data_IF_751836166759
#
_entry.id   IF_751836166759
#
_cell.length_a   1.000
_cell.length_b   1.000
_cell.length_c   1.000
_cell.angle_alpha   90.00
_cell.angle_beta   90.00
_cell.angle_gamma   90.00
#
_symmetry.space_group_name_H-M   'P 1'
#
loop_
_entity.id
_entity.type
_entity.pdbx_description
1 polymer ?
#
# COMPACT_ATOMS: atom_id res chain seq x y z
N UNK A 1 8.65 -0.47 15.31
CA UNK A 1 8.06 0.80 16.05
C UNK A 1 8.50 1.23 16.80
N UNK A 2 8.85 2.71 16.57
CA UNK A 2 9.42 3.76 17.71
C UNK A 2 8.38 3.80 18.79
N UNK A 3 9.28 4.52 19.85
CA UNK A 3 8.32 4.64 21.20
C UNK A 3 7.39 5.85 20.83
N UNK A 4 7.72 6.76 19.93
CA UNK A 4 7.21 7.65 19.07
C UNK A 4 5.85 6.97 18.15
N UNK A 5 5.18 5.93 18.07
CA UNK A 5 5.03 5.06 17.11
C UNK A 5 4.51 5.33 15.85
N UNK A 6 5.92 5.83 15.83
CA UNK A 6 6.84 5.80 13.73
C UNK A 6 6.47 4.34 13.22
N UNK A 7 5.62 3.85 12.39
CA UNK A 7 6.22 3.14 11.67
C UNK A 7 7.61 2.93 11.07
N UNK A 8 8.68 1.58 11.02
CA UNK A 8 9.73 1.16 10.67
C UNK A 8 9.85 -0.02 9.42
N UNK A 9 10.99 0.06 8.73
CA UNK A 9 10.95 -1.27 7.49
C UNK A 9 10.62 -2.21 8.05
N UNK A 10 11.02 -2.69 9.40
CA UNK A 10 10.34 -4.14 9.64
C UNK A 10 9.19 -4.11 10.20
N UNK A 11 8.13 -2.88 10.29
CA UNK A 11 7.06 -3.19 10.98
C UNK A 11 6.10 -3.56 9.64
N UNK A 12 6.53 -3.00 8.79
CA UNK A 12 5.58 -3.33 7.11
C UNK A 12 6.13 -4.39 6.20
N UNK A 13 5.60 -4.46 5.42
CA UNK A 13 6.02 -5.49 4.06
C UNK A 13 5.24 -5.10 3.14
N UNK A 14 5.68 -4.71 2.05
CA UNK A 14 4.78 -4.04 0.69
C UNK A 14 4.80 -5.80 -0.14
N UNK A 15 3.65 -6.32 -0.20
CA UNK A 15 3.08 -7.75 -1.39
C UNK A 15 3.37 -7.31 -2.49
N UNK A 16 4.19 -8.51 -3.07
CA UNK A 16 4.18 -7.97 -4.93
C UNK A 16 3.14 -8.18 -5.35
N UNK A 17 2.04 -8.55 -5.23
CA UNK A 17 0.52 -7.92 -5.54
C UNK A 17 0.71 -6.75 -5.64
N UNK A 18 0.36 -6.23 -6.57
CA UNK A 18 0.32 -4.49 -7.13
C UNK A 18 -0.67 -4.14 -8.20
N UNK A 19 -1.84 -3.34 -8.02
CA UNK A 19 -2.31 -3.14 -9.51
C UNK A 19 -2.26 -1.96 -9.65
N UNK A 20 -2.12 -1.26 -11.07
CA UNK A 20 -2.14 0.19 -11.14
C UNK A 20 -3.71 -0.16 -11.72
N UNK A 21 -4.39 1.38 -11.27
CA UNK A 21 -5.92 1.94 -11.41
C UNK A 21 -5.40 2.10 -13.02
N UNK A 22 -6.46 1.49 -13.55
CA UNK A 22 -6.50 1.39 -15.29
C UNK A 22 -7.22 2.64 -15.65
N UNK A 23 -8.36 3.25 -15.24
CA UNK A 23 -8.82 4.41 -15.25
C UNK A 23 -7.90 5.61 -15.53
N UNK A 24 -7.24 5.42 -14.92
CA UNK A 24 -6.28 6.65 -14.11
C UNK A 24 -4.63 7.09 -14.66
N UNK A 25 -4.41 5.62 -14.70
CA UNK A 25 -2.75 4.73 -15.13
C UNK A 25 -1.79 5.49 -14.66
N UNK A 26 -1.80 5.78 -13.36
CA UNK A 26 -1.00 6.81 -12.50
C UNK A 26 -1.11 6.74 -11.13
N UNK A 27 -2.17 5.65 -10.52
CA UNK A 27 -2.27 5.70 -9.50
C UNK A 27 -1.74 3.33 -9.17
N UNK A 28 -0.98 3.68 -8.11
CA UNK A 28 -0.47 2.04 -7.95
C UNK A 28 -1.15 2.08 -6.54
N UNK A 29 -1.98 0.89 -7.08
CA UNK A 29 -2.31 -0.09 -5.12
C UNK A 29 -1.25 -0.86 -4.94
N UNK A 30 -1.24 -0.61 -3.96
CA UNK A 30 -0.41 -2.42 -3.28
C UNK A 30 -1.11 -2.61 -1.83
N UNK A 31 -0.59 -3.76 -1.39
CA UNK A 31 -0.96 -4.14 -0.34
C UNK A 31 0.20 -3.98 0.54
N UNK A 32 -0.56 -3.75 2.12
CA UNK A 32 0.80 -3.92 3.01
C UNK A 32 0.49 -4.63 4.15
N UNK A 33 1.44 -5.29 4.37
CA UNK A 33 1.25 -6.44 5.36
C UNK A 33 1.64 -5.39 6.53
N UNK A 34 0.88 -5.71 7.42
CA UNK A 34 1.34 -5.31 8.65
C UNK A 34 1.79 -6.00 10.57
N UNK A 35 2.74 -5.93 10.39
CA UNK A 35 3.50 -7.02 11.40
C UNK A 35 4.20 -6.12 12.94
N UNK A 36 3.02 -4.88 12.61
CA UNK A 36 3.16 -4.31 14.16
C UNK A 36 1.78 -4.28 14.72
N UNK A 37 1.67 -3.89 16.38
CA UNK A 37 0.44 -4.08 17.04
C UNK A 37 -0.51 -2.82 16.18
N UNK A 38 -1.52 -3.27 15.40
CA UNK A 38 -2.60 -2.26 14.96
C UNK A 38 -3.20 -1.80 15.60
N UNK A 39 -3.78 -2.32 16.67
CA UNK A 39 -4.91 -1.91 17.60
C UNK A 39 -3.96 -0.57 18.80
N UNK A 40 -2.72 -0.96 18.95
CA UNK A 40 -2.02 0.39 19.78
C UNK A 40 -1.90 1.24 18.68
N UNK A 41 -1.29 1.07 17.57
CA UNK A 41 -1.35 2.43 16.27
C UNK A 41 -2.59 3.62 16.00
N UNK A 42 -3.47 2.22 15.64
CA UNK A 42 -4.58 2.92 15.32
C UNK A 42 -6.12 3.17 16.40
N UNK A 43 -5.65 2.41 17.40
CA UNK A 43 -6.94 2.12 18.28
C UNK A 43 -8.32 1.32 18.25
N UNK A 44 -7.77 0.26 16.74
CA UNK A 44 -8.87 -0.38 16.39
C UNK A 44 -8.85 -1.67 16.95
N UNK A 45 -10.08 -1.86 17.84
CA UNK A 45 -9.93 -3.04 18.70
C UNK A 45 -10.01 -4.49 17.98
N UNK A 46 -9.05 -4.68 17.73
CA UNK A 46 -8.87 -5.94 16.11
C UNK A 46 -8.48 -7.41 17.43
N UNK A 47 -7.87 -7.24 17.77
CA UNK A 47 -7.07 -8.60 19.56
C UNK A 47 -8.37 -8.52 19.93
N UNK A 48 -9.60 -7.88 20.30
CA UNK A 48 -10.90 -8.34 20.92
C UNK A 48 -11.46 -9.52 20.15
N UNK A 49 -11.29 -9.61 18.97
CA UNK A 49 -11.90 -10.61 17.98
C UNK A 49 -11.25 -11.15 17.04
N UNK A 50 -11.22 -12.48 17.61
CA UNK A 50 -10.00 -13.38 16.72
C UNK A 50 -10.56 -13.07 15.39
N UNK A 51 -11.46 -13.34 14.58
CA UNK A 51 -11.58 -13.26 13.13
C UNK A 51 -11.24 -12.08 12.69
N UNK A 52 -11.03 -10.51 13.33
CA UNK A 52 -10.53 -9.57 12.92
C UNK A 52 -9.56 -9.30 12.20
N UNK A 53 -9.03 -8.87 11.06
CA UNK A 53 -7.79 -8.40 11.17
C UNK A 53 -7.59 -7.08 10.11
N UNK A 54 -6.67 -6.22 10.36
CA UNK A 54 -6.56 -5.15 9.45
C UNK A 54 -5.17 -5.17 8.20
N UNK A 55 -6.38 -5.13 6.92
CA UNK A 55 -5.66 -4.95 6.00
C UNK A 55 -4.86 -3.03 5.66
N UNK A 56 -3.93 -3.13 5.23
CA UNK A 56 -3.39 -1.73 4.93
C UNK A 56 -3.47 -2.05 3.05
N UNK A 57 -3.81 -0.73 2.88
CA UNK A 57 -3.52 -0.52 1.22
C UNK A 57 -2.90 0.78 0.81
N UNK A 58 -1.61 0.46 0.34
CA UNK A 58 -1.30 2.30 0.10
C UNK A 58 -1.15 2.46 -1.67
N UNK A 59 -2.21 3.60 -1.95
CA UNK A 59 -2.12 3.99 -2.97
C UNK A 59 -1.14 5.19 -3.06
N UNK A 60 -0.47 4.63 -4.25
CA UNK A 60 0.98 5.34 -5.03
C UNK A 60 0.75 6.35 -6.33
N UNK A 61 0.61 7.34 -5.95
CA UNK A 61 0.84 8.01 -7.82
C UNK A 61 2.03 8.96 -7.63
N UNK A 62 2.97 8.12 -8.46
CA UNK A 62 4.44 8.36 -8.86
C UNK A 62 4.72 9.50 -9.52
N UNK A 63 3.57 10.22 -10.07
CA UNK A 63 3.25 11.53 -11.06
C UNK A 63 3.30 12.34 -10.09
N UNK A 64 2.62 12.99 -8.80
CA UNK A 64 2.24 13.60 -8.10
C UNK A 64 3.08 13.64 -6.55
N UNK A 65 3.82 12.48 -6.41
CA UNK A 65 4.07 12.19 -5.03
C UNK A 65 3.16 12.16 -4.30
N UNK A 66 1.93 11.46 -4.69
CA UNK A 66 0.98 11.41 -3.70
C UNK A 66 0.99 10.11 -3.04
N UNK A 67 1.17 9.64 -1.73
CA UNK A 67 0.67 8.44 -1.47
C UNK A 67 -0.56 8.33 -0.26
N UNK A 68 -1.73 7.88 -0.38
CA UNK A 68 -2.93 7.50 0.54
C UNK A 68 -2.38 5.83 0.92
N UNK A 69 -3.06 6.08 2.30
CA UNK A 69 -2.86 4.67 2.50
C UNK A 69 -4.46 4.73 3.76
N UNK A 70 -5.23 3.28 2.86
CA UNK A 70 -6.18 3.13 3.19
C UNK A 70 -6.64 2.08 4.07
N UNK A 71 -6.90 1.86 5.12
CA UNK A 71 -7.56 0.74 5.95
C UNK A 71 -8.73 -0.02 6.25
N UNK A 72 -8.44 -1.44 5.54
CA UNK A 72 -10.34 -2.35 6.11
C UNK A 72 -9.82 -2.80 7.50
N UNK A 73 -10.74 -2.87 8.34
CA UNK A 73 -11.19 -3.53 9.34
C UNK A 73 -11.81 -4.53 8.90
N UNK A 74 -11.30 -5.77 8.49
CA UNK A 74 -12.40 -7.06 8.64
C UNK A 74 -12.70 -7.71 9.43
N UNK A 75 -14.25 -8.21 9.71
CA UNK A 75 -14.80 -8.74 10.63
C UNK A 75 -15.81 -9.81 10.01
N UNK A 76 -16.27 -10.59 11.11
CA UNK A 76 -17.33 -11.31 10.84
C UNK A 76 -18.96 -10.64 10.82
N UNK A 77 -19.34 -9.61 10.97
CA UNK A 77 -20.17 -8.60 10.96
C UNK A 77 -20.04 -7.72 9.56
N UNK A 78 -18.81 -7.84 9.12
CA UNK A 78 -18.40 -6.90 8.00
C UNK A 78 -17.35 -6.04 8.03
N UNK A 79 -16.62 -5.33 6.82
CA UNK A 79 -16.08 -4.75 7.09
C UNK A 79 -15.91 -3.69 7.14
N UNK A 80 -14.99 -2.55 8.14
CA UNK A 80 -15.16 -1.15 8.19
C UNK A 80 -13.74 -0.41 7.54
N UNK A 81 -13.94 0.68 6.76
CA UNK A 81 -12.75 1.20 6.02
C UNK A 81 -12.40 2.51 6.44
N UNK A 82 -11.20 3.08 6.76
CA UNK A 82 -10.99 4.50 7.17
C UNK A 82 -9.41 4.81 6.64
N UNK A 83 -9.40 5.91 6.52
CA UNK A 83 -8.20 6.59 5.36
C UNK A 83 -7.01 7.00 6.71
N UNK A 84 -5.87 6.76 6.39
CA UNK A 84 -4.94 6.89 7.58
C UNK A 84 -3.60 8.20 7.07
N UNK A 85 -3.42 8.73 7.29
CA UNK A 85 -2.32 10.12 6.85
C UNK A 85 -1.03 9.62 7.63
N UNK A 86 -0.20 9.41 7.22
CA UNK A 86 1.09 8.85 7.49
C UNK A 86 1.82 9.84 7.65
N UNK A 87 2.97 10.09 8.83
CA UNK A 87 3.73 11.34 8.34
C UNK A 87 4.66 10.93 7.65
N UNK A 88 5.45 12.28 7.37
CA UNK A 88 6.29 12.55 6.01
C UNK A 88 7.26 11.30 5.68
N UNK A 89 8.06 10.91 7.24
CA UNK A 89 8.70 9.95 7.19
C UNK A 89 8.35 9.01 6.99
N UNK A 90 7.26 8.22 7.32
CA UNK A 90 6.36 7.22 7.23
C UNK A 90 6.02 7.21 5.33
N UNK A 91 5.58 8.19 4.87
CA UNK A 91 5.69 8.41 3.49
C UNK A 91 6.81 8.04 3.30
N UNK A 92 7.55 8.52 3.17
CA UNK A 92 8.54 8.51 2.18
C UNK A 92 9.29 6.69 2.64
N UNK A 93 9.12 6.55 4.00
CA UNK A 93 10.02 5.08 4.39
C UNK A 93 8.92 4.36 3.08
N UNK A 94 7.38 3.96 3.03
CA UNK A 94 6.20 3.11 2.27
C UNK A 94 6.96 3.85 0.45
N UNK A 95 7.02 5.00 0.29
CA UNK A 95 7.51 5.34 -1.18
C UNK A 95 8.57 4.35 -1.29
N UNK A 96 9.73 4.50 -0.78
CA UNK A 96 10.78 3.92 -1.21
C UNK A 96 10.71 2.35 -0.82
N UNK A 97 9.69 2.06 -0.40
CA UNK A 97 9.80 0.39 0.08
C UNK A 97 8.79 -0.14 -1.33
N UNK A 98 7.89 0.49 -1.68
CA UNK A 98 7.27 0.17 -2.94
C UNK A 98 7.87 0.16 -4.20
N UNK A 99 8.89 1.35 -4.22
CA UNK A 99 9.52 1.33 -5.20
C UNK A 99 10.60 0.51 -5.43
N UNK A 100 11.52 0.18 -4.13
CA UNK A 100 12.34 -1.33 -4.26
C UNK A 100 11.56 -2.19 -4.33
N UNK A 101 10.27 -2.91 -4.32
CA UNK A 101 9.55 -3.92 -4.73
C UNK A 101 9.42 -4.39 -5.88
N UNK A 102 8.90 -3.03 -7.05
CA UNK A 102 8.64 -2.91 -8.14
C UNK A 102 9.45 -3.00 -8.88
N UNK A 103 10.91 -2.40 -8.25
CA UNK A 103 12.48 -2.87 -8.70
C UNK A 103 12.81 -3.91 -8.71
N UNK A 104 12.13 -4.83 -7.59
CA UNK A 104 12.90 -6.22 -7.13
C UNK A 104 11.98 -7.07 -8.62
N UNK A 105 10.52 -6.98 -8.30
CA UNK A 105 9.57 -7.96 -9.29
C UNK A 105 9.42 -7.78 -10.55
N UNK A 106 9.77 -6.60 -10.90
CA UNK A 106 9.65 -6.03 -12.14
C UNK A 106 10.41 -4.83 -12.79
N UNK A 107 12.25 -5.02 -12.23
CA UNK A 107 12.57 -4.43 -13.05
C UNK A 107 12.36 -2.84 -13.54
N UNK A 108 11.11 -2.46 -12.65
CA UNK A 108 11.22 -1.20 -13.34
C UNK A 108 10.79 0.22 -12.27
N UNK A 109 11.15 1.12 -12.83
CA UNK A 109 10.18 2.76 -11.71
C UNK A 109 9.34 2.19 -11.72
N UNK A 110 8.34 2.76 -10.50
CA UNK A 110 7.11 2.86 -10.27
C UNK A 110 6.42 3.31 -11.56
N UNK A 111 6.79 4.82 -12.36
CA UNK A 111 6.15 5.64 -13.84
C UNK A 111 6.74 4.07 -14.50
N UNK A 112 7.42 4.06 -14.84
CA UNK A 112 7.56 2.73 -16.36
C UNK A 112 6.08 1.76 -15.77
N UNK A 113 6.16 1.54 -15.02
CA UNK A 113 4.82 0.04 -14.44
C UNK A 113 3.70 1.06 -14.54
N UNK A 114 3.31 2.43 -14.32
CA UNK A 114 2.02 2.81 -14.85
C UNK A 114 1.82 3.51 -15.96
N UNK A 115 2.85 2.96 -17.03
CA UNK A 115 3.24 4.05 -18.56
C UNK A 115 2.35 2.67 -19.42
N UNK A 116 3.40 1.11 -18.54
CA UNK A 116 3.08 -0.24 -19.05
C UNK A 116 1.66 -0.65 -19.22
N UNK A 117 0.92 -0.26 -18.72
CA UNK A 117 -0.25 -0.93 -18.33
C UNK A 117 -1.10 0.20 -19.05
N UNK A 118 -0.53 1.92 -18.94
CA UNK A 118 -1.63 2.69 -19.53
C UNK A 118 -0.96 2.36 -21.09
N UNK A 119 -0.08 2.03 -21.71
CA UNK A 119 0.12 1.61 -23.14
C UNK A 119 -0.40 -0.02 -23.71
N UNK A 120 -1.26 -0.15 -22.84
CA UNK A 120 -1.68 -1.66 -22.86
C UNK A 120 -0.60 -2.91 -24.12
N UNK A 121 -1.39 -3.89 -24.16
CA UNK A 121 -1.11 -4.41 -25.56
C UNK A 121 -1.08 -3.75 -26.78
N UNK A 122 -0.05 -3.07 -26.63
CA UNK A 122 0.17 -2.73 -28.40
C UNK A 122 -0.14 -4.22 -29.24
N UNK A 123 -1.89 -3.97 -29.67
CA UNK A 123 -2.23 -5.19 -30.47
C UNK A 123 -0.85 -4.55 -31.83
N UNK A 124 0.32 -5.82 -31.87
CA UNK A 124 0.98 -6.48 -32.35
C UNK A 124 -0.41 -7.11 -33.37
N UNK A 125 -1.21 -6.78 -34.27
CA UNK A 125 -1.74 -7.77 -35.48
C UNK A 125 -1.92 -6.94 -36.46
N UNK A 126 -1.02 -7.56 -37.49
CA UNK A 126 -1.27 -6.89 -38.86
C UNK A 126 -2.59 -7.41 -39.15
#
# INVERSE_FOLDING_TARGET
>A
MKDNLELERGDIAIDREMDVDCDIGQEITVYIETWFDVDKKFGVHTSDDENAWLNMYGKFNPFEDMLRIECEISRENGSSYFDYEPTSAESQLIKDMITEKIKEEYDQTPQELCEEITEGPVMGGM
#
